data_IF_137250861577
#
_entry.id   IF_137250861577
#
_cell.length_a   1.000
_cell.length_b   1.000
_cell.length_c   1.000
_cell.angle_alpha   90.00
_cell.angle_beta   90.00
_cell.angle_gamma   90.00
#
_symmetry.space_group_name_H-M   'P 1'
#
loop_
_entity.id
_entity.type
_entity.pdbx_description
1 polymer ?
#
# COMPACT_ATOMS: atom_id res chain seq x y z
N UNK A 1 -57.73 8.47 -2.23
CA UNK A 1 -56.36 8.36 -1.73
C UNK A 1 -55.30 7.40 -1.49
N UNK A 2 -55.95 6.32 -0.51
CA UNK A 2 -55.13 5.94 -0.60
C UNK A 2 -54.95 4.21 -1.42
N UNK A 3 -55.66 4.23 -1.92
CA UNK A 3 -55.86 3.51 -3.30
C UNK A 3 -54.75 3.38 -4.35
N UNK A 4 -54.62 4.86 -4.98
CA UNK A 4 -53.58 5.02 -5.52
C UNK A 4 -52.18 4.76 -5.14
N UNK A 5 -52.12 5.51 -3.57
CA UNK A 5 -50.55 4.83 -2.72
C UNK A 5 -50.60 3.38 -2.66
N UNK A 6 -51.51 2.59 -2.92
CA UNK A 6 -51.32 1.26 -2.88
C UNK A 6 -50.36 0.76 -3.94
N UNK A 7 -51.57 1.16 -5.24
CA UNK A 7 -51.27 0.61 -6.55
C UNK A 7 -49.63 1.20 -6.95
N UNK A 8 -49.17 2.25 -6.46
CA UNK A 8 -47.85 2.86 -6.53
C UNK A 8 -46.66 1.93 -6.15
N UNK A 9 -47.08 1.67 -4.82
CA UNK A 9 -46.27 0.39 -3.82
C UNK A 9 -46.12 -1.00 -4.58
N UNK A 10 -47.33 -1.70 -5.30
CA UNK A 10 -47.28 -2.44 -6.05
C UNK A 10 -46.20 -2.60 -6.91
N UNK A 11 -46.18 -1.34 -7.87
CA UNK A 11 -45.35 -1.30 -8.94
C UNK A 11 -44.10 -1.53 -9.00
N UNK A 12 -43.35 -0.33 -7.70
CA UNK A 12 -42.24 -0.37 -6.62
C UNK A 12 -42.19 -2.04 -6.34
N UNK A 13 -42.84 -2.79 -5.78
CA UNK A 13 -42.23 -3.62 -5.17
C UNK A 13 -42.09 -4.94 -6.43
N UNK A 14 -42.78 -4.64 -7.90
CA UNK A 14 -42.58 -5.31 -8.92
C UNK A 14 -41.18 -5.11 -9.72
N UNK A 15 -40.85 -3.79 -9.84
CA UNK A 15 -39.63 -3.67 -10.52
C UNK A 15 -38.44 -3.83 -10.01
N UNK A 16 -38.80 -3.87 -8.57
CA UNK A 16 -37.49 -4.60 -7.26
C UNK A 16 -37.60 -6.40 -7.66
N UNK A 17 -38.79 -6.51 -7.95
CA UNK A 17 -38.58 -8.29 -8.39
C UNK A 17 -38.06 -8.29 -9.72
N UNK A 18 -38.52 -7.68 -10.74
CA UNK A 18 -37.96 -7.89 -12.18
C UNK A 18 -36.47 -7.58 -11.91
N UNK A 19 -35.86 -6.42 -11.32
CA UNK A 19 -34.43 -6.28 -11.05
C UNK A 19 -33.54 -7.22 -10.31
N UNK A 20 -34.00 -8.05 -9.43
CA UNK A 20 -33.52 -9.20 -8.59
C UNK A 20 -33.27 -10.32 -9.49
N UNK A 21 -33.96 -10.32 -10.05
CA UNK A 21 -34.08 -12.11 -11.18
C UNK A 21 -33.19 -11.97 -12.31
N UNK A 22 -33.31 -10.36 -12.49
CA UNK A 22 -32.02 -10.26 -13.54
C UNK A 22 -30.67 -10.28 -12.77
N UNK A 23 -30.63 -10.25 -11.77
CA UNK A 23 -28.81 -10.00 -11.42
C UNK A 23 -28.82 -11.35 -10.42
N UNK A 24 -29.96 -12.06 -10.38
CA UNK A 24 -29.46 -13.94 -10.52
C UNK A 24 -28.96 -14.24 -11.46
N UNK A 25 -29.61 -13.74 -12.91
CA UNK A 25 -29.32 -14.79 -13.94
C UNK A 25 -28.18 -14.20 -14.53
N UNK A 26 -27.95 -12.67 -14.38
CA UNK A 26 -26.65 -12.30 -14.78
C UNK A 26 -25.59 -12.87 -14.11
N UNK A 27 -25.36 -13.16 -12.97
CA UNK A 27 -24.77 -13.77 -12.02
C UNK A 27 -24.41 -15.21 -12.24
N UNK A 28 -25.55 -16.41 -12.30
CA UNK A 28 -25.15 -17.06 -13.11
C UNK A 28 -23.96 -17.76 -14.39
N UNK A 29 -24.90 -16.72 -15.38
CA UNK A 29 -23.89 -16.34 -16.50
C UNK A 29 -22.32 -16.31 -16.08
N UNK A 30 -22.33 -15.68 -14.98
CA UNK A 30 -20.29 -14.71 -14.94
C UNK A 30 -20.10 -16.12 -14.59
N UNK A 31 -20.66 -16.84 -13.51
CA UNK A 31 -20.28 -18.06 -12.67
C UNK A 31 -19.53 -19.20 -13.43
N UNK A 32 -20.44 -19.70 -14.83
CA UNK A 32 -20.16 -20.61 -15.69
C UNK A 32 -19.27 -19.91 -16.43
N UNK A 33 -18.98 -19.05 -16.90
CA UNK A 33 -18.13 -18.23 -17.34
C UNK A 33 -16.64 -18.41 -16.94
N UNK A 34 -16.72 -18.20 -15.46
CA UNK A 34 -15.37 -18.28 -14.56
C UNK A 34 -14.95 -19.68 -14.47
N UNK A 35 -16.26 -20.91 -14.32
CA UNK A 35 -15.90 -21.53 -14.59
C UNK A 35 -14.88 -22.47 -15.47
N UNK A 36 -15.55 -22.19 -16.53
CA UNK A 36 -14.88 -22.92 -17.95
C UNK A 36 -13.76 -22.11 -18.15
N UNK A 37 -13.60 -20.66 -18.44
CA UNK A 37 -11.77 -19.68 -17.65
C UNK A 37 -10.98 -20.80 -16.91
N UNK A 38 -11.47 -20.86 -15.69
CA UNK A 38 -10.58 -21.66 -14.58
C UNK A 38 -10.17 -22.87 -15.44
N UNK A 39 -11.13 -23.83 -15.75
CA UNK A 39 -10.90 -25.27 -16.15
C UNK A 39 -10.25 -25.20 -17.55
N UNK A 40 -10.62 -23.97 -18.40
CA UNK A 40 -9.72 -24.30 -19.48
C UNK A 40 -7.86 -23.74 -18.97
N UNK A 41 -7.78 -23.03 -18.39
CA UNK A 41 -6.37 -22.54 -17.77
C UNK A 41 -5.93 -23.47 -17.03
N UNK A 42 -6.70 -24.40 -16.42
CA UNK A 42 -6.29 -25.92 -15.87
C UNK A 42 -5.60 -26.74 -16.68
N UNK A 43 -6.31 -27.06 -17.54
CA UNK A 43 -5.98 -27.64 -18.99
C UNK A 43 -4.44 -27.37 -19.57
N UNK A 44 -4.48 -26.25 -20.24
CA UNK A 44 -3.80 -25.19 -20.57
C UNK A 44 -2.41 -25.48 -19.66
N UNK A 45 -2.78 -25.55 -18.24
CA UNK A 45 -1.00 -26.24 -17.08
C UNK A 45 -1.13 -27.65 -17.39
N UNK A 46 -1.94 -28.61 -17.66
CA UNK A 46 -1.80 -29.85 -17.49
C UNK A 46 -1.17 -30.04 -18.89
N UNK A 47 -1.80 -29.65 -19.86
CA UNK A 47 -1.03 -29.72 -21.39
C UNK A 47 0.78 -28.87 -21.67
N UNK A 48 1.20 -28.04 -20.32
CA UNK A 48 2.07 -27.45 -20.02
C UNK A 48 3.49 -28.87 -19.27
N UNK A 49 2.73 -29.18 -18.20
CA UNK A 49 3.16 -30.29 -17.53
C UNK A 49 3.86 -31.34 -18.11
N UNK A 50 2.16 -31.95 -19.67
CA UNK A 50 2.73 -33.13 -19.76
C UNK A 50 4.38 -32.85 -21.05
N UNK A 51 4.00 -32.10 -21.39
CA UNK A 51 4.74 -31.08 -22.59
C UNK A 51 6.30 -31.12 -22.04
N UNK A 52 6.80 -31.01 -20.85
CA UNK A 52 7.72 -30.87 -19.77
C UNK A 52 7.99 -32.73 -19.64
N UNK A 53 7.31 -33.18 -19.27
CA UNK A 53 8.03 -34.24 -18.63
C UNK A 53 7.89 -35.82 -19.73
N UNK A 54 7.40 -35.02 -20.67
CA UNK A 54 7.93 -35.33 -22.55
C UNK A 54 9.24 -34.85 -22.83
N UNK A 55 9.67 -33.86 -22.28
CA UNK A 55 11.27 -33.48 -22.90
C UNK A 55 11.99 -33.90 -21.77
N UNK A 56 12.05 -33.78 -20.28
CA UNK A 56 12.37 -34.47 -19.19
C UNK A 56 12.62 -36.53 -19.39
N UNK A 57 11.77 -37.10 -20.08
CA UNK A 57 11.83 -38.21 -20.52
C UNK A 57 12.72 -38.60 -21.72
N UNK A 58 12.76 -37.57 -22.61
CA UNK A 58 13.59 -37.46 -24.16
C UNK A 58 14.97 -37.31 -23.41
N UNK A 59 15.44 -36.48 -22.19
CA UNK A 59 16.61 -36.51 -21.57
C UNK A 59 17.11 -37.10 -21.22
N UNK A 60 16.09 -38.27 -20.07
CA UNK A 60 16.49 -39.25 -19.24
C UNK A 60 16.75 -40.09 -20.47
N UNK A 61 16.34 -40.63 -21.01
CA UNK A 61 16.18 -41.84 -21.87
C UNK A 61 17.34 -41.79 -22.89
N UNK A 62 18.05 -40.14 -22.90
CA UNK A 62 19.02 -39.95 -23.50
C UNK A 62 20.67 -39.86 -22.55
N UNK A 63 20.36 -40.37 -21.56
CA UNK A 63 21.44 -40.27 -20.37
C UNK A 63 21.53 -41.86 -20.27
N UNK A 64 20.74 -42.75 -19.88
CA UNK A 64 20.42 -43.86 -20.34
C UNK A 64 21.10 -44.84 -21.23
N UNK A 65 20.95 -44.12 -22.37
CA UNK A 65 21.43 -44.71 -23.92
C UNK A 65 23.06 -44.24 -23.43
N UNK A 66 23.71 -43.07 -22.55
CA UNK A 66 25.61 -42.98 -22.82
C UNK A 66 26.35 -43.73 -21.51
N UNK A 67 25.15 -44.43 -20.22
CA UNK A 67 26.20 -44.80 -20.02
C UNK A 67 27.07 -46.25 -20.00
N UNK A 68 26.88 -46.79 -21.12
CA UNK A 68 27.39 -48.03 -21.67
C UNK A 68 28.34 -47.85 -21.81
N UNK A 69 29.36 -46.96 -22.70
CA UNK A 69 31.00 -46.91 -23.12
C UNK A 69 31.48 -45.30 -22.39
N UNK A 70 31.78 -46.04 -21.38
CA UNK A 70 33.00 -44.83 -20.23
C UNK A 70 34.07 -45.32 -21.41
N UNK A 71 34.26 -43.96 -22.49
CA UNK A 71 35.76 -44.10 -22.68
C UNK A 71 35.44 -42.25 -21.91
N UNK A 72 37.07 -41.74 -21.09
CA UNK A 72 37.18 -40.57 -21.04
C UNK A 72 37.42 -39.41 -22.06
N UNK A 73 36.62 -38.72 -23.00
CA UNK A 73 37.08 -37.51 -23.80
C UNK A 73 36.30 -36.33 -22.45
N UNK A 74 37.67 -36.01 -22.43
CA UNK A 74 37.07 -34.50 -21.78
C UNK A 74 36.06 -33.45 -22.98
N UNK A 75 35.13 -33.77 -22.89
CA UNK A 75 34.53 -33.04 -23.42
C UNK A 75 34.34 -31.41 -22.78
N UNK A 76 35.22 -30.42 -23.55
CA UNK A 76 34.90 -28.85 -23.93
C UNK A 76 33.35 -28.50 -23.94
N UNK A 77 32.16 -29.56 -22.67
CA UNK A 77 31.09 -28.85 -22.98
C UNK A 77 31.11 -26.99 -22.47
N UNK A 78 31.09 -26.84 -23.71
CA UNK A 78 30.36 -24.97 -24.90
C UNK A 78 28.89 -25.29 -24.29
N UNK A 79 28.71 -25.54 -22.93
CA UNK A 79 26.92 -25.55 -22.96
C UNK A 79 26.83 -23.88 -24.15
N UNK A 80 25.91 -24.78 -25.19
CA UNK A 80 25.28 -22.92 -26.12
C UNK A 80 24.10 -22.97 -25.46
N UNK A 81 23.81 -22.80 -24.00
CA UNK A 81 22.78 -22.12 -22.94
C UNK A 81 22.84 -20.72 -24.16
N UNK A 82 21.13 -21.08 -25.04
CA UNK A 82 20.50 -20.26 -25.40
C UNK A 82 20.21 -18.81 -24.74
N UNK A 83 20.89 -18.23 -24.62
CA UNK A 83 20.82 -17.52 -23.59
C UNK A 83 19.66 -16.31 -24.25
N UNK A 84 18.54 -15.88 -23.25
CA UNK A 84 17.42 -15.41 -24.10
C UNK A 84 17.52 -13.87 -24.30
N UNK A 85 17.36 -13.26 -25.04
CA UNK A 85 17.20 -12.16 -25.90
C UNK A 85 17.45 -11.11 -25.06
N UNK A 86 16.91 -10.81 -23.93
CA UNK A 86 16.35 -10.19 -22.31
C UNK A 86 17.20 -10.72 -21.62
N UNK A 87 18.17 -11.23 -21.67
CA UNK A 87 19.04 -11.15 -20.52
C UNK A 87 20.19 -10.30 -20.58
N UNK A 88 20.49 -9.47 -19.74
CA UNK A 88 20.98 -7.80 -19.94
C UNK A 88 22.90 -8.67 -18.81
N UNK A 89 23.25 -8.95 -19.80
CA UNK A 89 24.91 -8.93 -19.64
C UNK A 89 25.45 -8.38 -18.66
N UNK A 90 25.30 -6.62 -18.61
CA UNK A 90 25.49 -5.52 -17.91
C UNK A 90 25.10 -5.53 -16.56
N UNK A 91 23.82 -6.08 -15.86
CA UNK A 91 22.75 -6.00 -14.99
C UNK A 91 23.88 -6.04 -13.54
N UNK A 92 24.84 -7.06 -13.71
CA UNK A 92 25.73 -7.57 -12.65
C UNK A 92 26.76 -6.66 -12.59
N UNK A 93 27.22 -5.98 -13.77
CA UNK A 93 28.73 -5.14 -13.29
C UNK A 93 27.58 -4.08 -13.40
N UNK A 94 26.63 -3.55 -13.19
CA UNK A 94 26.08 -2.83 -13.14
C UNK A 94 25.33 -2.09 -12.05
N UNK A 95 25.16 -3.49 -10.91
CA UNK A 95 24.86 -3.45 -9.81
C UNK A 95 26.32 -3.89 -8.81
N UNK A 96 27.20 -3.85 -9.60
CA UNK A 96 28.57 -3.97 -8.57
C UNK A 96 29.28 -2.50 -9.26
N UNK A 97 28.97 -1.44 -10.17
CA UNK A 97 29.11 -0.02 -9.81
C UNK A 97 28.21 0.26 -9.01
N UNK A 98 26.80 0.30 -8.33
CA UNK A 98 26.13 0.89 -7.67
C UNK A 98 26.53 0.83 -6.59
N UNK A 99 26.90 -1.06 -5.91
CA UNK A 99 27.73 -1.09 -4.30
C UNK A 99 28.98 0.03 -4.55
N UNK A 100 29.38 -0.23 -5.31
CA UNK A 100 31.29 0.73 -5.34
C UNK A 100 30.58 2.02 -4.92
N UNK A 101 29.68 2.96 -5.98
CA UNK A 101 29.94 4.31 -6.17
C UNK A 101 28.50 4.77 -4.99
N UNK A 102 27.85 3.73 -4.34
CA UNK A 102 26.50 4.29 -3.79
C UNK A 102 26.42 3.46 -2.35
N UNK A 103 27.75 3.90 -1.76
CA UNK A 103 28.11 3.38 -0.13
C UNK A 103 27.76 4.46 0.43
N UNK A 104 26.58 4.82 0.74
CA UNK A 104 26.38 5.91 1.93
C UNK A 104 26.07 5.42 3.17
N UNK A 105 26.91 5.85 4.52
CA UNK A 105 26.67 5.72 5.44
C UNK A 105 25.24 6.72 6.44
N UNK A 106 24.02 5.43 6.29
CA UNK A 106 22.93 5.27 6.67
C UNK A 106 22.83 6.21 7.91
N UNK A 107 23.97 5.89 8.78
CA UNK A 107 23.51 5.76 10.12
C UNK A 107 23.88 7.94 10.57
N UNK A 108 25.05 8.42 10.19
CA UNK A 108 25.33 9.15 9.72
C UNK A 108 24.53 10.24 8.92
N UNK A 109 23.86 9.83 8.09
CA UNK A 109 22.73 10.44 7.22
C UNK A 109 21.48 10.78 8.52
N UNK A 110 20.92 9.74 8.98
CA UNK A 110 19.78 9.88 10.03
C UNK A 110 20.64 11.00 11.10
N UNK A 111 21.63 10.68 12.07
CA UNK A 111 22.37 11.47 12.54
C UNK A 111 22.29 13.11 12.25
N UNK A 112 22.55 13.15 11.33
CA UNK A 112 22.83 14.85 10.59
C UNK A 112 21.17 14.95 10.55
N UNK A 113 20.07 14.69 9.95
CA UNK A 113 19.13 14.39 9.70
C UNK A 113 18.24 15.24 11.05
N UNK A 114 18.87 14.39 12.39
CA UNK A 114 18.05 14.70 13.36
C UNK A 114 18.78 15.88 14.21
N UNK A 115 19.79 15.87 14.13
CA UNK A 115 21.04 17.02 14.81
C UNK A 115 20.14 18.51 13.61
N UNK A 116 20.21 18.55 12.88
CA UNK A 116 19.59 19.46 11.91
C UNK A 116 18.14 20.04 11.94
N UNK A 117 17.48 19.18 11.74
CA UNK A 117 15.47 19.06 12.13
C UNK A 117 14.77 18.51 12.65
N UNK A 118 15.23 17.99 14.42
CA UNK A 118 14.74 17.73 15.48
C UNK A 118 14.80 19.32 16.39
N UNK A 119 13.56 19.94 15.60
CA UNK A 119 13.37 21.25 16.41
C UNK A 119 12.01 20.83 17.49
N UNK A 120 12.67 21.23 19.20
CA UNK A 120 11.64 21.30 20.08
C UNK A 120 10.47 21.36 19.62
N UNK A 121 9.42 20.74 19.16
CA UNK A 121 7.71 21.24 18.56
C UNK A 121 6.92 21.46 19.91
N UNK A 122 5.71 22.07 19.99
CA UNK A 122 4.82 22.66 21.09
C UNK A 122 4.28 21.35 21.18
N UNK A 123 5.15 20.17 21.88
CA UNK A 123 4.12 19.10 22.42
C UNK A 123 2.57 18.59 23.02
N UNK A 124 2.16 20.19 23.46
CA UNK A 124 0.95 20.48 24.46
C UNK A 124 0.33 21.23 22.70
N UNK A 125 0.54 21.72 21.78
CA UNK A 125 -0.12 21.86 20.78
C UNK A 125 -0.82 20.52 19.80
N UNK A 126 0.35 19.64 19.32
CA UNK A 126 0.27 18.34 18.98
C UNK A 126 -0.97 17.43 19.89
N UNK A 127 -0.49 17.39 21.05
CA UNK A 127 -1.75 16.30 21.77
C UNK A 127 -2.87 17.44 21.95
N UNK A 128 -3.06 18.21 21.87
CA UNK A 128 -4.42 19.23 21.30
C UNK A 128 -5.17 19.08 20.43
N UNK A 129 -4.42 19.11 18.83
CA UNK A 129 -5.05 18.27 17.87
C UNK A 129 -5.15 17.20 18.05
N UNK A 130 -4.04 16.12 18.51
CA UNK A 130 -4.80 14.38 18.63
C UNK A 130 -5.63 14.66 18.91
N UNK A 131 -6.10 15.09 20.36
CA UNK A 131 -7.41 15.10 21.48
C UNK A 131 -8.88 15.31 20.70
N UNK A 132 -8.58 16.76 19.45
CA UNK A 132 -9.51 16.73 18.64
C UNK A 132 -9.76 15.75 17.73
N UNK A 133 -8.80 15.38 17.19
CA UNK A 133 -9.50 14.48 16.19
C UNK A 133 -9.56 12.88 16.13
N UNK A 134 -8.99 12.77 17.69
CA UNK A 134 -9.80 11.40 18.11
C UNK A 134 -11.36 11.44 18.53
N UNK A 135 -11.97 12.89 18.69
CA UNK A 135 -13.29 13.01 18.91
C UNK A 135 -13.86 13.17 17.53
N UNK A 136 -13.02 13.03 16.22
CA UNK A 136 -14.03 12.99 14.96
C UNK A 136 -13.65 12.32 13.69
N UNK A 137 -13.94 10.80 15.03
CA UNK A 137 -14.04 9.52 14.13
C UNK A 137 -15.10 9.84 12.85
N UNK A 138 -15.16 8.47 12.15
CA UNK A 138 -15.59 8.66 11.26
C UNK A 138 -17.33 8.76 11.12
N UNK A 139 -18.00 8.01 12.12
CA UNK A 139 -19.69 8.19 12.14
C UNK A 139 -19.88 9.44 12.31
N UNK A 140 -19.16 10.13 13.64
CA UNK A 140 -19.21 11.36 13.85
C UNK A 140 -19.40 12.88 12.83
N UNK A 141 -18.13 12.23 11.71
CA UNK A 141 -18.00 13.24 10.75
C UNK A 141 -19.23 13.39 9.66
N UNK A 142 -19.40 11.86 9.37
CA UNK A 142 -20.30 11.09 8.65
C UNK A 142 -22.04 11.89 8.82
N UNK A 143 -22.66 11.92 10.17
CA UNK A 143 -23.71 12.22 10.88
C UNK A 143 -23.35 13.45 10.88
N UNK A 144 -22.55 14.57 11.08
CA UNK A 144 -22.37 16.24 11.35
C UNK A 144 -22.33 16.90 10.02
N UNK A 145 -21.64 15.76 9.32
CA UNK A 145 -21.80 16.74 7.89
C UNK A 145 -22.97 16.96 7.10
N UNK A 146 -23.68 16.44 7.35
CA UNK A 146 -25.21 16.72 7.04
C UNK A 146 -26.09 17.83 7.39
N UNK A 147 -25.50 18.32 8.79
CA UNK A 147 -26.31 19.58 8.77
C UNK A 147 -25.69 21.19 8.47
N UNK A 148 -26.34 21.64 8.31
CA UNK A 148 -25.44 23.04 8.19
C UNK A 148 -24.36 24.01 9.14
N UNK A 149 -23.26 24.42 8.34
CA UNK A 149 -21.94 24.87 9.15
C UNK A 149 -22.59 25.19 10.90
N UNK A 150 -23.34 26.20 10.60
CA UNK A 150 -24.08 26.57 12.02
C UNK A 150 -24.03 25.32 13.30
N UNK A 151 -24.75 24.27 13.15
CA UNK A 151 -25.25 23.21 13.60
C UNK A 151 -23.87 22.52 14.30
N UNK A 152 -22.66 21.98 12.62
CA UNK A 152 -21.96 21.51 12.68
C UNK A 152 -20.65 22.08 13.50
N UNK A 153 -20.56 23.57 13.55
CA UNK A 153 -19.87 24.13 14.62
C UNK A 153 -20.10 24.35 16.26
N UNK A 154 -21.40 24.18 16.05
CA UNK A 154 -22.00 24.07 17.76
C UNK A 154 -21.78 22.76 18.16
N UNK A 155 -22.09 21.80 17.47
CA UNK A 155 -22.04 20.17 17.57
C UNK A 155 -20.47 19.42 18.00
N UNK A 156 -19.45 20.48 17.59
CA UNK A 156 -18.19 20.29 17.69
C UNK A 156 -17.73 21.16 19.41
N UNK A 157 -18.27 22.45 19.35
CA UNK A 157 -18.13 23.22 20.64
C UNK A 157 -19.11 22.26 21.74
N UNK A 158 -20.02 21.24 21.87
CA UNK A 158 -20.42 20.41 23.22
C UNK A 158 -19.16 19.24 23.10
N UNK A 159 -18.56 19.07 22.22
CA UNK A 159 -17.88 17.72 22.34
C UNK A 159 -16.34 18.30 22.87
N UNK A 160 -15.89 19.39 22.72
CA UNK A 160 -14.77 20.56 22.74
C UNK A 160 -14.20 20.33 24.45
N UNK A 161 -13.19 20.39 24.72
CA UNK A 161 -12.75 20.30 25.70
C UNK A 161 -12.57 22.09 26.33
N UNK A 162 -12.07 23.08 27.15
CA UNK A 162 -11.80 24.35 27.29
C UNK A 162 -10.61 24.22 26.74
N UNK A 163 -9.47 24.13 26.74
CA UNK A 163 -8.11 24.21 25.68
C UNK A 163 -8.50 24.44 24.44
N UNK A 164 -9.68 22.75 23.76
CA UNK A 164 -9.54 23.29 22.55
C UNK A 164 -11.05 23.74 22.10
N UNK A 165 -11.90 24.29 22.65
CA UNK A 165 -12.75 25.27 22.60
C UNK A 165 -12.19 26.63 22.27
N UNK A 166 -10.64 26.53 23.13
CA UNK A 166 -9.94 28.55 22.46
C UNK A 166 -9.56 28.18 21.29
N UNK A 167 -8.91 26.74 20.55
CA UNK A 167 -8.69 26.75 19.28
C UNK A 167 -9.69 26.75 18.43
N UNK A 168 -10.59 26.15 18.67
CA UNK A 168 -12.15 26.23 17.46
C UNK A 168 -12.39 27.55 17.76
N UNK A 169 -12.36 28.67 18.56
CA UNK A 169 -12.82 30.12 18.36
C UNK A 169 -12.01 30.61 17.68
N UNK A 170 -10.54 30.61 17.70
CA UNK A 170 -9.36 31.40 16.73
C UNK A 170 -9.67 30.40 15.47
N UNK A 171 -10.55 29.22 14.52
CA UNK A 171 -10.43 28.75 14.12
C UNK A 171 -12.08 29.19 12.90
N UNK A 172 -12.85 29.78 13.40
CA UNK A 172 -14.59 30.05 13.35
C UNK A 172 -14.11 30.57 11.75
N UNK A 173 -14.58 30.11 11.23
CA UNK A 173 -15.05 30.63 9.63
C UNK A 173 -16.44 30.70 9.23
N UNK A 174 -16.96 31.26 8.47
CA UNK A 174 -18.46 31.84 8.54
C UNK A 174 -18.97 30.59 8.06
N UNK A 175 -18.35 30.01 6.70
CA UNK A 175 -18.59 28.80 6.35
C UNK A 175 -18.20 27.70 6.94
N UNK A 176 -18.33 27.08 7.68
CA UNK A 176 -17.55 25.89 8.64
C UNK A 176 -17.85 24.88 8.13
N UNK A 177 -17.17 24.00 7.71
CA UNK A 177 -17.65 22.96 7.17
C UNK A 177 -16.60 21.57 7.96
N UNK A 178 -17.14 20.85 8.63
CA UNK A 178 -16.47 19.63 9.22
C UNK A 178 -15.55 18.66 8.97
N UNK A 179 -15.43 18.05 7.19
CA UNK A 179 -15.20 17.56 6.50
C UNK A 179 -13.30 17.98 6.32
N UNK A 180 -13.47 19.85 5.99
CA UNK A 180 -12.49 20.25 6.16
C UNK A 180 -11.73 20.88 7.32
N UNK A 181 -12.35 21.03 8.36
CA UNK A 181 -11.91 20.81 9.83
C UNK A 181 -11.35 20.02 10.09
N UNK A 182 -11.58 18.72 9.90
CA UNK A 182 -10.98 17.48 10.11
C UNK A 182 -9.57 17.23 9.33
N UNK A 183 -9.81 17.29 7.79
CA UNK A 183 -8.98 17.43 7.14
C UNK A 183 -7.49 18.59 7.63
N UNK A 184 -7.89 19.95 7.92
CA UNK A 184 -7.04 20.91 8.49
C UNK A 184 -6.43 20.46 9.88
N UNK A 185 -7.15 19.58 10.45
CA UNK A 185 -6.44 18.86 11.78
C UNK A 185 -5.22 18.03 11.73
N UNK A 186 -6.08 17.15 10.94
CA UNK A 186 -5.11 15.96 10.11
C UNK A 186 -3.52 16.45 9.41
N UNK A 187 -4.16 17.29 8.64
CA UNK A 187 -2.84 17.85 8.42
C UNK A 187 -1.73 18.85 9.23
N UNK A 188 -2.36 19.15 10.33
CA UNK A 188 -1.20 19.71 11.57
C UNK A 188 -0.80 18.71 12.08
N UNK A 189 -1.32 17.70 12.71
CA UNK A 189 -1.19 16.07 13.29
C UNK A 189 0.20 15.75 12.15
N UNK A 190 0.23 16.25 10.30
CA UNK A 190 1.24 15.05 10.65
C UNK A 190 2.14 16.27 10.11
N UNK A 191 2.23 17.64 10.43
CA UNK A 191 3.04 18.34 9.96
C UNK A 191 3.95 19.00 11.88
N UNK A 192 3.48 18.17 12.68
CA UNK A 192 3.84 17.93 13.58
C UNK A 192 3.90 17.18 14.43
N UNK A 193 3.91 15.74 13.49
CA UNK A 193 4.40 14.46 13.96
C UNK A 193 6.29 14.54 14.26
N UNK A 194 6.24 14.30 15.50
CA UNK A 194 7.98 13.96 15.80
C UNK A 194 8.59 12.77 15.42
N UNK A 195 7.90 11.84 15.36
CA UNK A 195 8.30 10.30 14.62
C UNK A 195 8.73 10.54 13.09
N UNK A 196 10.08 10.25 13.36
CA UNK A 196 11.12 9.92 12.21
C UNK A 196 11.05 8.81 11.33
N UNK A 197 10.29 8.14 10.43
CA UNK A 197 10.21 7.32 9.98
C UNK A 197 11.28 7.21 8.89
N UNK A 198 12.17 6.02 9.34
CA UNK A 198 13.00 5.73 8.08
C UNK A 198 12.58 4.26 7.27
N UNK A 199 12.57 4.14 6.08
CA UNK A 199 12.35 3.16 5.26
C UNK A 199 13.96 2.60 4.56
N UNK A 200 13.56 1.16 4.77
CA UNK A 200 14.94 0.62 4.64
C UNK A 200 14.52 -0.87 3.83
N UNK A 201 15.42 -0.82 2.92
CA UNK A 201 15.51 -1.85 1.36
C UNK A 201 15.51 -3.29 2.10
N UNK A 202 15.92 -3.42 3.46
CA UNK A 202 16.61 -4.74 4.19
C UNK A 202 15.39 -4.94 5.23
N UNK A 203 15.61 -6.25 5.70
CA UNK A 203 14.54 -6.50 7.11
C UNK A 203 15.48 -6.62 8.24
N UNK A 204 16.52 -6.47 7.79
CA UNK A 204 17.96 -6.62 9.08
C UNK A 204 18.15 -5.21 9.50
N UNK A 205 17.69 -4.11 8.22
CA UNK A 205 18.37 -2.57 8.84
C UNK A 205 17.54 -2.18 9.53
N UNK A 206 18.09 -1.66 11.10
CA UNK A 206 17.01 -1.11 12.15
C UNK A 206 17.70 0.03 12.52
N UNK A 207 16.83 1.01 12.67
CA UNK A 207 17.66 2.26 13.31
C UNK A 207 16.92 2.60 14.43
N UNK A 208 16.38 2.74 15.03
CA UNK A 208 15.32 2.78 16.17
C UNK A 208 16.08 2.83 17.35
N UNK A 209 17.15 2.12 17.71
CA UNK A 209 18.03 2.79 18.70
C UNK A 209 18.93 3.56 18.56
N UNK A 210 18.56 4.51 17.69
CA UNK A 210 19.82 6.11 17.10
C UNK A 210 18.91 7.33 17.95
N UNK A 211 17.46 7.17 18.25
CA UNK A 211 16.44 7.85 19.00
C UNK A 211 15.03 7.36 19.09
N UNK A 212 14.51 7.85 20.37
CA UNK A 212 13.26 7.23 20.30
C UNK A 212 11.81 7.41 19.59
N UNK A 213 11.91 8.59 18.71
CA UNK A 213 11.71 8.94 17.78
C UNK A 213 11.54 8.20 16.59
N UNK A 214 12.41 7.37 16.24
CA UNK A 214 12.81 6.67 14.94
C UNK A 214 11.87 5.50 15.02
N UNK A 215 11.44 5.47 13.38
CA UNK A 215 10.83 4.30 13.81
C UNK A 215 11.50 3.59 11.99
N UNK A 216 12.18 2.42 11.78
CA UNK A 216 12.10 1.95 10.83
C UNK A 216 11.30 0.93 10.33
N UNK A 217 11.01 0.98 9.26
CA UNK A 217 10.29 0.05 8.05
C UNK A 217 10.64 -0.26 7.25
N UNK A 218 10.56 -1.74 6.55
CA UNK A 218 10.56 -2.47 5.28
C UNK A 218 9.85 -2.17 4.51
N UNK A 219 10.80 -1.68 3.63
CA UNK A 219 10.03 -0.88 2.06
C UNK A 219 10.89 -1.89 1.16
N UNK A 220 10.20 -2.45 0.69
CA UNK A 220 10.71 -3.46 -0.56
C UNK A 220 11.17 -2.66 -2.11
N UNK A 221 10.54 -1.43 -2.22
CA UNK A 221 10.90 -0.69 -3.18
C UNK A 221 12.55 -0.25 -3.53
N UNK A 222 12.61 -0.48 -2.02
CA UNK A 222 14.31 0.16 -1.98
C UNK A 222 15.20 -0.75 -2.36
N UNK A 223 16.36 -0.87 -3.16
CA UNK A 223 17.16 -1.39 -3.48
C UNK A 223 18.52 -0.81 -2.38
N UNK A 224 18.54 0.15 -2.22
CA UNK A 224 19.93 0.77 -1.63
C UNK A 224 19.66 1.84 -0.93
N UNK A 225 20.15 2.46 0.02
CA UNK A 225 19.88 3.62 0.74
C UNK A 225 18.83 3.30 1.96
N UNK A 226 18.50 4.77 1.85
CA UNK A 226 17.30 4.79 2.96
C UNK A 226 16.26 6.12 2.44
N UNK A 227 14.97 6.20 2.80
CA UNK A 227 14.33 7.05 2.91
C UNK A 227 14.06 7.52 4.18
N UNK A 228 13.82 8.99 4.44
CA UNK A 228 13.57 9.56 5.53
C UNK A 228 12.05 10.17 5.21
N UNK A 229 10.93 9.84 6.04
CA UNK A 229 9.72 10.63 6.79
C UNK A 229 9.69 11.56 7.69
N UNK A 230 9.51 12.45 7.71
CA UNK A 230 8.98 13.56 8.75
C UNK A 230 8.09 14.49 8.57
N UNK A 231 7.54 14.76 9.35
CA UNK A 231 6.54 16.37 9.42
C UNK A 231 6.35 16.74 7.88
N UNK A 232 5.44 15.37 7.41
CA UNK A 232 4.97 15.22 5.97
C UNK A 232 6.02 15.74 4.76
N UNK A 233 7.49 15.14 5.45
CA UNK A 233 8.24 15.33 4.20
C UNK A 233 9.04 14.25 3.80
N UNK A 234 9.51 14.07 3.26
CA UNK A 234 10.01 12.47 1.80
C UNK A 234 11.34 13.57 1.73
N UNK A 235 12.56 12.49 2.29
CA UNK A 235 14.04 12.66 2.27
C UNK A 235 14.46 11.76 1.48
N UNK A 236 14.47 11.18 0.25
CA UNK A 236 15.03 10.66 -0.97
C UNK A 236 16.93 10.26 -0.12
N UNK A 237 17.18 9.53 -0.56
CA UNK A 237 18.60 9.13 -0.21
C UNK A 237 18.73 7.18 -1.10
N UNK A 238 18.22 6.97 -1.33
CA UNK A 238 17.83 5.54 -2.18
C UNK A 238 17.58 5.70 -3.64
N UNK A 239 17.96 4.28 -3.92
CA UNK A 239 17.57 3.61 -5.61
C UNK A 239 16.74 2.53 -5.08
#
# INVERSE_FOLDING_TARGET
MNALIISIFIIIIFLISVMTTMLINVTKVVNDRLKSLFINKLEDYNNLIELKNKELQNITSSEENKESNIEKEVYHVNPIIDIPSYRDSSILKDLKKINEKFDFDNQNIILKFIQKNYKYQNEKHYNLLNSLNEKLYFDIVYEVMLYQSNVQYSFLKKIASKEELKYLENYKKEDFNILEFKNHIENLIDQNDQTIYVRVGKKEENYDHLNNNIKTIYDESIIKGIKIVYQNKLFDYSL
#
